data_IF_011098580070
#
_entry.id   IF_011098580070
#
_cell.length_a   1.000
_cell.length_b   1.000
_cell.length_c   1.000
_cell.angle_alpha   90.00
_cell.angle_beta   90.00
_cell.angle_gamma   90.00
#
_symmetry.space_group_name_H-M   'P 1'
#
loop_
_entity.id
_entity.type
_entity.pdbx_description
1 polymer ?
#
# COMPACT_ATOMS: atom_id res chain seq x y z
N UNK A 1 -3.13 -2.63 -11.12
CA UNK A 1 -3.01 -2.60 -9.97
C UNK A 1 -3.99 -2.36 -8.94
N UNK A 2 -4.74 -3.27 -8.16
CA UNK A 2 -5.88 -3.62 -7.23
C UNK A 2 -5.48 -3.06 -5.52
N UNK A 3 -5.99 -1.68 -5.66
CA UNK A 3 -5.47 -1.32 -4.08
C UNK A 3 -6.37 -1.40 -3.50
N UNK A 4 -6.28 -2.13 -1.94
CA UNK A 4 -6.91 -1.11 -0.56
C UNK A 4 -7.49 -0.35 -0.69
N UNK A 5 -8.57 0.37 -0.29
CA UNK A 5 -9.27 1.53 0.16
C UNK A 5 -10.45 1.59 0.56
N UNK A 6 -10.00 2.23 1.93
CA UNK A 6 -12.02 2.33 1.75
C UNK A 6 -12.67 3.58 2.12
N UNK A 7 -12.01 4.86 1.53
CA UNK A 7 -12.39 6.14 1.45
C UNK A 7 -13.63 6.16 1.04
N UNK A 8 -14.68 7.18 1.36
CA UNK A 8 -16.07 7.59 1.04
C UNK A 8 -16.15 8.83 0.54
N UNK A 9 -17.10 8.97 -0.31
CA UNK A 9 -17.49 10.28 -1.01
C UNK A 9 -17.13 10.12 -2.48
N UNK A 10 -17.62 10.89 -3.21
CA UNK A 10 -17.81 11.64 -4.66
C UNK A 10 -16.68 11.08 -5.40
N UNK A 11 -15.49 12.07 -4.63
CA UNK A 11 -14.02 11.94 -5.39
C UNK A 11 -13.56 11.09 -4.90
N UNK A 12 -13.63 10.41 -4.22
CA UNK A 12 -12.90 9.18 -3.12
C UNK A 12 -11.66 8.43 -4.25
N UNK A 13 -12.85 8.30 -5.75
CA UNK A 13 -11.90 7.36 -6.39
C UNK A 13 -10.77 8.15 -7.38
N UNK A 14 -11.58 9.51 -7.66
CA UNK A 14 -10.25 10.66 -8.44
C UNK A 14 -8.88 10.69 -7.31
N UNK A 15 -9.42 11.17 -5.90
CA UNK A 15 -8.59 11.39 -5.09
C UNK A 15 -7.19 10.18 -4.99
N UNK A 16 -7.64 9.22 -4.62
CA UNK A 16 -7.40 7.67 -4.85
C UNK A 16 -6.37 7.63 -5.86
N UNK A 17 -7.22 7.79 -6.88
CA UNK A 17 -5.86 7.32 -7.92
C UNK A 17 -4.93 7.98 -8.01
N UNK A 18 -5.08 9.58 -7.75
CA UNK A 18 -4.09 10.57 -8.13
C UNK A 18 -3.00 10.36 -6.74
N UNK A 19 -3.24 10.38 -5.62
CA UNK A 19 -2.35 9.99 -4.72
C UNK A 19 -1.27 8.85 -4.81
N UNK A 20 -2.08 7.49 -5.28
CA UNK A 20 -1.48 6.56 -5.55
C UNK A 20 -0.73 6.54 -6.93
N UNK A 21 -1.07 7.08 -7.93
CA UNK A 21 0.10 7.31 -9.04
C UNK A 21 1.12 8.17 -8.98
N UNK A 22 1.13 9.17 -8.37
CA UNK A 22 1.83 10.10 -7.90
C UNK A 22 3.32 8.91 -6.78
N UNK A 23 2.69 8.31 -6.18
CA UNK A 23 3.54 7.71 -5.41
C UNK A 23 4.14 6.39 -6.20
N UNK A 24 3.30 5.52 -6.96
CA UNK A 24 4.47 4.86 -8.10
C UNK A 24 4.19 5.17 -9.77
N UNK A 25 4.76 6.44 -9.51
CA UNK A 25 5.09 6.84 -10.62
C UNK A 25 6.27 6.32 -11.30
N UNK A 26 7.54 6.03 -10.53
CA UNK A 26 8.31 5.62 -11.14
C UNK A 26 7.98 4.00 -11.59
N UNK A 27 7.16 3.17 -10.79
CA UNK A 27 6.96 1.85 -12.03
C UNK A 27 5.77 2.20 -12.50
N UNK A 28 5.24 3.62 -12.82
CA UNK A 28 4.42 3.52 -13.90
C UNK A 28 5.21 3.95 -15.40
N UNK A 29 6.27 4.47 -15.07
CA UNK A 29 7.40 4.88 -16.24
C UNK A 29 8.41 4.02 -16.79
N UNK A 30 8.97 3.38 -15.76
CA UNK A 30 8.97 1.34 -15.81
C UNK A 30 8.08 1.16 -17.09
N UNK A 31 6.94 0.49 -16.67
CA UNK A 31 5.55 -0.42 -17.25
C UNK A 31 5.89 0.39 -18.73
N UNK A 32 5.93 1.99 -18.99
CA UNK A 32 6.16 2.77 -20.06
C UNK A 32 6.87 2.04 -21.03
N UNK A 33 8.35 2.23 -20.40
CA UNK A 33 9.56 1.74 -20.91
C UNK A 33 9.08 0.63 -21.57
N UNK A 34 8.58 -0.61 -20.56
CA UNK A 34 8.66 -2.02 -21.04
C UNK A 34 7.04 -2.43 -21.79
N UNK A 35 6.92 -1.54 -22.69
CA UNK A 35 5.60 -1.69 -23.52
C UNK A 35 4.59 -1.90 -22.92
N UNK A 36 3.82 -1.51 -21.77
CA UNK A 36 2.43 -1.34 -21.43
C UNK A 36 1.86 0.14 -21.42
N UNK A 37 0.59 0.10 -21.72
CA UNK A 37 -0.02 1.41 -22.33
C UNK A 37 -0.20 2.42 -20.76
N UNK A 38 -0.35 1.73 -19.78
CA UNK A 38 -0.26 2.21 -17.97
C UNK A 38 -0.23 1.60 -17.23
N UNK A 39 0.37 1.91 -15.78
CA UNK A 39 0.03 1.07 -14.70
C UNK A 39 -1.06 1.63 -14.17
N UNK A 40 -2.18 0.99 -14.15
CA UNK A 40 -3.98 1.80 -13.76
C UNK A 40 -3.48 1.23 -12.09
N UNK A 41 -4.16 2.14 -11.55
CA UNK A 41 -4.26 2.17 -9.93
C UNK A 41 -6.46 1.95 -9.56
N UNK A 42 -6.62 0.78 -9.40
CA UNK A 42 -7.69 0.87 -8.88
C UNK A 42 -7.93 0.42 -7.82
N UNK A 43 -9.18 1.61 -6.89
CA UNK A 43 -9.68 1.21 -5.97
C UNK A 43 -10.24 0.08 -5.72
N UNK A 44 -9.98 -0.46 -4.22
CA UNK A 44 -10.63 -2.19 -3.85
C UNK A 44 -11.88 -1.66 -3.17
N UNK A 45 -12.10 -0.17 -2.95
CA UNK A 45 -13.69 -0.02 -1.65
C UNK A 45 -13.42 -1.47 -0.63
N UNK A 46 -12.39 -1.40 -0.16
CA UNK A 46 -12.02 -3.06 1.21
C UNK A 46 -11.56 -3.93 0.02
N UNK A 47 -10.96 -4.64 1.20
CA UNK A 47 -10.30 -5.91 1.19
C UNK A 47 -10.54 -6.96 0.41
N UNK A 48 -12.15 -7.66 0.71
CA UNK A 48 -12.95 -8.33 -0.07
C UNK A 48 -12.97 -7.90 -1.46
N UNK A 49 -13.30 -6.99 -1.64
CA UNK A 49 -13.86 -6.62 -2.72
C UNK A 49 -12.78 -6.33 -3.73
N UNK A 50 -10.77 -5.83 -3.47
CA UNK A 50 -10.40 -5.71 -4.10
C UNK A 50 -9.50 -7.36 -4.02
N UNK A 51 -9.69 -7.90 -3.70
CA UNK A 51 -9.13 -9.70 -3.96
C UNK A 51 -10.05 -9.94 -5.06
N UNK A 52 -11.38 -9.65 -4.92
CA UNK A 52 -12.50 -10.28 -5.96
C UNK A 52 -12.18 -9.41 -6.79
N UNK A 53 -12.24 -8.46 -7.63
CA UNK A 53 -11.33 -7.76 -8.60
C UNK A 53 -10.90 -8.39 -9.03
N UNK A 54 -9.21 -8.11 -8.43
CA UNK A 54 -8.10 -8.66 -9.02
C UNK A 54 -8.21 -10.42 -9.23
N UNK A 55 -9.12 -10.81 -8.74
CA UNK A 55 -8.95 -12.88 -9.22
C UNK A 55 -9.67 -12.60 -10.26
N UNK A 56 -10.61 -11.49 -10.67
CA UNK A 56 -11.78 -11.31 -11.78
C UNK A 56 -11.40 -11.32 -13.03
N UNK A 57 -10.18 -10.29 -12.62
CA UNK A 57 -9.46 -9.23 -14.06
C UNK A 57 -8.68 -10.31 -14.74
N UNK A 58 -8.07 -11.27 -14.21
CA UNK A 58 -6.77 -11.75 -15.06
C UNK A 58 -8.07 -12.86 -16.13
N UNK A 59 -9.39 -13.25 -15.81
CA UNK A 59 -10.18 -14.04 -16.93
C UNK A 59 -10.74 -13.41 -18.08
N UNK A 60 -11.13 -11.61 -17.43
CA UNK A 60 -11.79 -10.60 -18.47
C UNK A 60 -10.45 -10.22 -19.44
N UNK A 61 -9.12 -10.24 -18.96
CA UNK A 61 -8.25 -9.40 -19.65
C UNK A 61 -6.95 -10.11 -19.18
N UNK A 62 -6.77 -11.60 -20.12
CA UNK A 62 -5.18 -12.33 -19.40
C UNK A 62 -4.04 -11.95 -20.10
N UNK A 63 -4.15 -11.14 -21.00
CA UNK A 63 -2.01 -10.29 -21.63
C UNK A 63 -2.24 -9.02 -20.17
N UNK A 64 -3.13 -8.89 -19.53
CA UNK A 64 -2.97 -7.86 -18.58
C UNK A 64 -2.03 -7.88 -17.36
N UNK A 65 -1.28 -7.38 -17.16
CA UNK A 65 -0.43 -7.71 -15.88
C UNK A 65 -1.32 -7.67 -14.49
N UNK A 66 -1.75 -7.88 -13.69
CA UNK A 66 -2.73 -7.75 -12.65
C UNK A 66 -1.76 -8.36 -11.62
N UNK A 67 -2.05 -7.24 -10.63
CA UNK A 67 -1.46 -7.74 -9.49
C UNK A 67 -1.90 -6.52 -7.73
N UNK A 68 -2.28 -7.32 -6.97
CA UNK A 68 -2.72 -6.76 -5.66
C UNK A 68 -1.98 -6.28 -5.03
N UNK A 69 -2.29 -5.13 -3.87
CA UNK A 69 -2.11 -4.37 -2.88
C UNK A 69 -2.68 -4.51 -1.59
N UNK A 70 -2.48 -5.07 -0.68
CA UNK A 70 -2.99 -4.81 0.77
C UNK A 70 -2.84 -5.10 1.64
N UNK A 71 -3.49 -4.07 2.95
CA UNK A 71 -2.88 -4.38 4.30
C UNK A 71 -3.08 -5.52 5.13
N UNK A 72 -1.87 -5.87 5.51
CA UNK A 72 -1.99 -7.65 6.09
C UNK A 72 -2.77 -7.83 7.29
N UNK A 73 -3.01 -6.46 7.84
CA UNK A 73 -3.49 -6.66 9.09
C UNK A 73 -3.09 -7.13 10.49
N UNK A 74 -1.99 -7.62 10.29
CA UNK A 74 -1.56 -8.88 11.17
C UNK A 74 0.46 -8.37 11.15
N UNK A 75 0.66 -9.19 11.88
CA UNK A 75 2.34 -9.10 11.65
C UNK A 75 2.90 -10.10 10.58
N UNK A 76 3.79 -10.12 9.93
CA UNK A 76 4.08 -10.40 8.82
C UNK A 76 5.67 -11.18 9.39
N UNK A 77 5.73 -12.53 9.70
CA UNK A 77 7.12 -13.02 10.00
C UNK A 77 8.16 -13.12 8.71
N UNK A 78 9.28 -13.05 9.48
CA UNK A 78 10.29 -12.71 8.35
C UNK A 78 10.16 -14.28 7.26
N UNK A 79 10.60 -13.80 6.02
CA UNK A 79 10.52 -14.92 5.23
C UNK A 79 8.98 -15.52 4.52
N UNK A 80 8.15 -14.91 5.26
CA UNK A 80 6.59 -15.40 5.27
C UNK A 80 6.62 -15.09 3.48
N UNK A 81 5.67 -16.00 2.92
CA UNK A 81 5.34 -16.07 1.77
C UNK A 81 3.61 -14.76 1.62
N UNK A 82 3.61 -14.38 1.15
CA UNK A 82 2.56 -13.34 1.26
C UNK A 82 0.99 -13.76 1.07
N UNK A 83 0.84 -14.90 -0.06
CA UNK A 83 0.01 -15.90 -0.13
C UNK A 83 -0.89 -16.62 1.49
N UNK A 84 0.60 -17.03 2.05
CA UNK A 84 0.22 -17.78 3.52
C UNK A 84 -0.37 -16.68 4.54
N UNK A 85 0.40 -15.23 4.69
CA UNK A 85 -0.22 -14.54 5.19
C UNK A 85 -1.35 -14.23 5.30
N UNK A 86 -2.19 -13.83 3.81
CA UNK A 86 -3.45 -13.57 3.36
C UNK A 86 -4.48 -15.30 3.57
N UNK A 87 -4.04 -15.99 3.69
CA UNK A 87 -4.82 -17.50 3.62
C UNK A 87 -4.89 -17.81 4.93
N UNK A 88 -3.94 -17.33 6.22
CA UNK A 88 -4.09 -17.42 7.24
C UNK A 88 -5.29 -16.61 8.40
N UNK A 89 -5.09 -15.31 7.69
CA UNK A 89 -6.08 -14.45 8.35
C UNK A 89 -7.15 -14.81 8.48
N UNK A 90 -7.24 -14.36 9.68
CA UNK A 90 -9.01 -14.96 10.16
C UNK A 90 -10.44 -13.91 9.77
N UNK A 91 -10.64 -14.05 8.89
CA UNK A 91 -12.47 -13.27 7.96
C UNK A 91 -11.77 -13.33 6.50
N UNK A 92 -10.37 -13.62 5.92
CA UNK A 92 -10.14 -14.10 4.69
C UNK A 92 -10.00 -14.96 4.18
N UNK A 93 -9.26 -16.02 4.48
CA UNK A 93 -9.14 -17.22 3.95
C UNK A 93 -8.48 -17.47 2.42
N UNK A 94 -7.59 -16.50 1.85
CA UNK A 94 -8.05 -16.06 0.37
C UNK A 94 -6.68 -17.16 -0.07
N UNK A 95 -7.15 -17.73 -0.93
CA UNK A 95 -6.44 -18.64 -1.94
C UNK A 95 -5.66 -17.94 -3.18
N UNK A 96 -4.48 -18.61 -2.98
CA UNK A 96 -3.62 -18.07 -3.90
C UNK A 96 -4.33 -18.95 -5.51
N UNK A 97 -4.67 -17.31 -6.69
CA UNK A 97 -4.97 -17.93 -7.95
C UNK A 97 -3.93 -18.65 -8.44
N UNK A 98 -4.75 -19.92 -9.34
CA UNK A 98 -3.84 -20.76 -10.31
C UNK A 98 -2.74 -20.48 -11.05
N UNK A 99 -3.14 -18.69 -11.88
CA UNK A 99 -2.26 -17.98 -12.26
C UNK A 99 -1.25 -16.93 -11.71
N UNK A 100 -1.67 -16.95 -10.08
CA UNK A 100 -1.01 -15.90 -9.40
C UNK A 100 0.36 -16.88 -8.87
N UNK A 101 1.63 -16.40 -8.92
CA UNK A 101 2.55 -16.28 -8.08
C UNK A 101 3.07 -15.25 -6.72
N UNK A 102 3.67 -15.54 -5.67
CA UNK A 102 4.42 -14.73 -4.94
C UNK A 102 4.13 -12.87 -5.37
N UNK A 103 4.79 -12.82 -6.63
CA UNK A 103 4.83 -11.59 -7.39
C UNK A 103 3.49 -10.85 -7.82
N UNK A 104 2.34 -11.41 -7.44
CA UNK A 104 1.06 -10.89 -7.87
C UNK A 104 0.66 -10.22 -6.57
N UNK A 105 1.24 -10.59 -5.28
CA UNK A 105 0.55 -9.59 -4.40
C UNK A 105 1.40 -9.15 -3.26
N UNK A 106 1.26 -7.88 -2.59
CA UNK A 106 1.98 -7.43 -1.82
C UNK A 106 1.31 -6.86 -1.19
N UNK A 107 2.15 -6.22 0.20
CA UNK A 107 1.65 -6.18 1.60
C UNK A 107 1.93 -4.37 1.72
N UNK A 108 0.80 -3.85 2.71
CA UNK A 108 1.16 -2.43 3.00
C UNK A 108 1.44 -1.91 4.30
N UNK A 109 1.95 -3.47 5.16
CA UNK A 109 2.06 -3.83 6.41
C UNK A 109 1.91 -3.41 7.75
N UNK A 110 1.53 -3.05 9.08
CA UNK A 110 0.18 -3.92 9.30
C UNK A 110 -0.54 -3.46 8.11
N UNK A 111 -0.84 -1.85 8.17
CA UNK A 111 -1.25 -1.08 7.40
C UNK A 111 -1.03 0.08 6.79
N UNK A 112 -1.21 0.70 5.76
CA UNK A 112 -0.56 1.64 4.95
C UNK A 112 0.19 2.83 6.14
N UNK A 113 -0.44 3.09 7.07
CA UNK A 113 0.10 4.13 8.11
C UNK A 113 1.85 3.82 8.21
N UNK A 114 1.71 2.65 8.21
CA UNK A 114 3.45 1.98 8.51
C UNK A 114 3.97 2.58 7.55
N UNK A 115 3.54 2.83 6.29
CA UNK A 115 4.46 3.42 4.73
C UNK A 115 4.59 5.11 5.36
N UNK A 116 3.11 5.34 5.63
CA UNK A 116 3.14 6.90 5.75
C UNK A 116 4.34 7.51 7.16
N UNK A 117 4.57 6.55 7.80
CA UNK A 117 5.47 6.50 9.43
C UNK A 117 6.76 7.05 9.05
N UNK A 118 7.28 6.23 7.16
CA UNK A 118 9.09 6.52 7.20
C UNK A 118 9.25 7.73 6.51
N UNK A 119 7.82 8.82 6.39
CA UNK A 119 8.03 10.10 5.86
C UNK A 119 7.74 10.69 6.66
N UNK A 120 8.15 11.17 7.94
CA UNK A 120 7.81 12.05 8.74
C UNK A 120 7.53 13.53 8.26
N UNK A 121 7.96 13.90 7.65
CA UNK A 121 8.42 14.96 7.06
C UNK A 121 7.23 15.13 6.22
N UNK A 122 6.57 14.34 4.87
CA UNK A 122 5.40 14.41 4.39
C UNK A 122 3.78 14.44 5.23
N UNK A 123 4.17 13.76 6.67
CA UNK A 123 3.05 13.61 7.58
C UNK A 123 3.36 15.09 8.05
N UNK A 124 4.37 16.12 8.50
CA UNK A 124 4.64 17.23 9.21
C UNK A 124 3.88 18.80 7.94
N UNK A 125 3.87 18.47 6.61
CA UNK A 125 3.89 18.97 5.55
C UNK A 125 1.85 18.54 5.67
N UNK A 126 1.51 17.28 5.79
CA UNK A 126 0.19 17.50 5.81
C UNK A 126 -0.59 17.86 6.80
N UNK A 127 -0.23 18.01 7.82
CA UNK A 127 -0.98 18.17 8.93
C UNK A 127 -0.64 19.72 9.96
N UNK A 128 0.38 20.10 9.40
CA UNK A 128 1.04 21.62 9.28
C UNK A 128 1.25 21.50 10.92
N UNK A 129 0.85 23.05 11.43
CA UNK A 129 1.55 23.26 12.36
C UNK A 129 0.74 23.00 13.70
N UNK A 130 1.51 22.93 14.75
CA UNK A 130 1.02 21.63 15.94
C UNK A 130 0.78 20.28 15.81
N UNK A 131 1.55 20.02 14.88
CA UNK A 131 1.70 18.77 14.86
C UNK A 131 3.35 17.94 15.62
N UNK A 132 2.94 16.93 16.03
CA UNK A 132 4.26 16.32 17.29
C UNK A 132 4.79 15.41 16.56
N UNK A 133 6.06 15.20 16.05
CA UNK A 133 7.03 14.16 15.81
C UNK A 133 7.37 13.31 16.50
N UNK A 134 7.76 14.00 17.76
CA UNK A 134 8.59 13.43 19.19
C UNK A 134 7.93 11.97 19.47
N UNK A 135 6.72 12.15 19.54
CA UNK A 135 5.65 10.66 19.74
C UNK A 135 5.76 9.93 18.64
N UNK A 136 6.08 9.72 17.49
CA UNK A 136 6.24 9.03 16.44
C UNK A 136 7.08 7.78 16.32
N UNK A 137 7.00 6.67 16.06
CA UNK A 137 8.20 5.71 16.07
C UNK A 137 8.68 6.18 14.48
N UNK A 138 10.15 5.79 15.02
CA UNK A 138 11.09 5.63 13.78
C UNK A 138 11.85 4.22 13.57
N UNK A 139 11.40 3.41 14.30
CA UNK A 139 12.06 1.84 14.10
C UNK A 139 11.22 1.05 14.36
N UNK A 140 11.63 -0.10 13.65
CA UNK A 140 10.75 -1.35 13.92
C UNK A 140 9.71 -1.35 13.50
N UNK A 141 8.78 -0.07 12.30
CA UNK A 141 8.09 0.28 11.54
C UNK A 141 7.36 -1.05 11.22
N UNK A 142 7.81 -1.94 10.63
CA UNK A 142 6.97 -3.37 10.33
C UNK A 142 6.63 -4.56 11.63
N UNK A 143 7.50 -3.98 12.49
CA UNK A 143 7.28 -5.10 13.88
C UNK A 143 6.14 -4.71 15.00
N UNK A 144 5.39 -3.17 14.78
CA UNK A 144 5.16 -2.49 15.41
C UNK A 144 3.60 -2.86 15.79
N UNK A 145 2.61 -2.66 16.60
CA UNK A 145 1.30 -3.07 16.81
C UNK A 145 0.43 -2.33 15.83
N UNK A 146 -1.01 -2.22 15.50
CA UNK A 146 -1.56 -1.82 14.73
C UNK A 146 -2.27 -0.59 15.72
N UNK A 147 -1.94 -0.95 17.22
CA UNK A 147 -2.34 0.12 18.09
C UNK A 147 -1.47 0.86 18.69
N UNK A 148 -0.57 0.68 18.46
CA UNK A 148 0.53 1.71 18.66
C UNK A 148 0.73 2.49 17.70
N UNK A 149 0.85 1.99 16.62
CA UNK A 149 0.90 3.30 15.03
C UNK A 149 -0.11 4.16 15.34
N UNK A 150 -1.28 3.73 15.56
CA UNK A 150 -2.86 4.36 15.34
C UNK A 150 -2.52 5.21 16.43
N UNK A 151 -2.05 4.67 17.63
CA UNK A 151 -2.13 5.57 19.07
C UNK A 151 -1.19 6.53 19.10
N UNK A 152 -0.22 6.39 18.17
CA UNK A 152 1.41 7.30 18.18
C UNK A 152 0.71 8.59 17.10
N UNK A 153 -0.32 7.95 15.80
CA UNK A 153 -0.78 9.19 14.61
C UNK A 153 -1.35 9.70 15.69
N UNK A 154 -2.33 9.62 16.40
CA UNK A 154 -3.43 9.91 17.21
C UNK A 154 -2.79 11.38 17.95
N UNK A 155 -1.94 11.04 18.90
CA UNK A 155 -1.00 12.16 19.68
C UNK A 155 -0.73 13.12 18.75
N UNK A 156 0.22 12.39 17.88
CA UNK A 156 0.63 13.07 17.11
C UNK A 156 0.28 14.62 16.28
N UNK A 157 -0.96 14.43 15.86
CA UNK A 157 -1.78 15.01 15.18
C UNK A 157 -3.34 15.65 16.37
N UNK A 158 -3.46 15.35 17.18
CA UNK A 158 -4.03 15.88 18.09
C UNK A 158 -4.51 17.37 17.84
N UNK A 159 -3.50 18.19 18.05
CA UNK A 159 -3.36 19.79 18.68
C UNK A 159 -2.86 20.17 16.70
N UNK A 160 -2.55 19.50 16.01
CA UNK A 160 -2.19 19.52 14.43
C UNK A 160 -3.95 20.97 13.41
N UNK A 161 -3.12 21.57 12.57
CA UNK A 161 -4.45 22.28 12.33
C UNK A 161 -5.04 21.70 11.84
N UNK A 162 -4.96 20.50 11.17
CA UNK A 162 -5.69 19.58 10.42
C UNK A 162 -6.52 18.85 11.62
N UNK A 163 -6.27 18.79 12.62
CA UNK A 163 -7.11 17.80 13.45
C UNK A 163 -6.65 16.00 13.83
N UNK A 164 -6.65 15.51 15.08
CA UNK A 164 -6.46 14.31 14.70
C UNK A 164 -6.43 13.14 13.40
N UNK A 165 -5.64 12.27 13.18
CA UNK A 165 -5.70 11.22 11.95
C UNK A 165 -6.93 10.67 11.65
N UNK A 166 -7.62 10.43 11.01
CA UNK A 166 -8.39 9.96 10.37
C UNK A 166 -8.27 8.64 8.82
N UNK A 167 -8.51 7.89 9.37
CA UNK A 167 -7.84 6.30 8.20
C UNK A 167 -8.31 6.85 6.87
N UNK A 168 -9.41 7.41 6.83
CA UNK A 168 -9.13 7.62 5.18
C UNK A 168 -8.72 8.21 4.71
N UNK A 169 -8.05 9.13 5.73
CA UNK A 169 -6.37 10.31 5.00
C UNK A 169 -5.36 9.62 4.48
N UNK A 170 -5.34 8.54 4.59
CA UNK A 170 -3.82 7.85 4.25
C UNK A 170 -3.47 7.95 2.55
N UNK A 171 -4.70 7.47 1.47
CA UNK A 171 -4.69 8.30 0.03
C UNK A 171 -3.98 9.59 0.06
N UNK A 172 -4.54 10.82 0.43
CA UNK A 172 -4.22 12.33 0.61
C UNK A 172 -2.72 11.96 0.87
N UNK A 173 -2.15 11.30 2.49
CA UNK A 173 -0.82 11.71 2.78
C UNK A 173 0.11 11.18 1.29
N UNK A 174 0.00 9.21 1.01
CA UNK A 174 0.70 8.61 0.18
C UNK A 174 1.23 9.79 -0.79
N UNK A 175 0.16 10.62 -1.59
CA UNK A 175 0.19 11.44 -2.47
C UNK A 175 1.66 12.22 -2.44
N UNK A 176 2.20 12.62 -1.14
CA UNK A 176 3.24 13.59 -0.88
C UNK A 176 4.40 12.69 -0.29
N UNK A 177 4.04 11.34 -0.51
CA UNK A 177 5.31 10.02 0.57
C UNK A 177 5.91 10.52 -0.63
N UNK A 178 7.31 10.23 -0.28
CA UNK A 178 8.50 9.90 -0.67
C UNK A 178 9.33 8.48 -0.62
N UNK A 179 8.62 7.75 -2.19
CA UNK A 179 8.92 6.24 -2.44
C UNK A 179 9.82 5.66 -2.06
N UNK A 180 11.24 6.49 -1.36
CA UNK A 180 12.63 5.86 -1.48
C UNK A 180 12.54 5.89 -0.07
N UNK A 181 11.53 6.60 0.81
CA UNK A 181 11.37 6.27 2.31
C UNK A 181 10.23 5.22 2.69
N UNK A 182 9.27 4.57 1.56
CA UNK A 182 8.52 3.47 2.04
C UNK A 182 9.57 2.09 1.19
N UNK A 183 10.53 2.54 0.64
CA UNK A 183 11.84 1.49 0.05
C UNK A 183 12.97 0.68 1.14
N UNK A 184 12.25 1.66 2.19
CA UNK A 184 13.53 1.12 3.53
C UNK A 184 13.12 -0.11 4.58
N UNK A 185 11.64 -0.46 4.15
CA UNK A 185 10.76 -1.48 4.77
C UNK A 185 11.00 -2.49 3.98
N UNK A 186 11.04 -3.49 4.51
CA UNK A 186 10.84 -5.06 3.51
C UNK A 186 9.36 -5.02 2.86
N UNK A 187 8.79 -4.74 3.06
CA UNK A 187 7.26 -5.01 2.27
C UNK A 187 7.38 -3.93 1.65
N UNK A 188 7.69 -2.09 1.56
CA UNK A 188 8.00 -1.62 0.74
C UNK A 188 9.00 -1.32 -0.62
N UNK A 189 10.46 -2.04 0.03
CA UNK A 189 11.25 -2.22 -1.56
C UNK A 189 10.92 -3.58 -1.58
N UNK A 190 10.01 -4.47 -1.65
CA UNK A 190 9.63 -5.59 -2.31
C UNK A 190 8.95 -5.35 -3.20
N UNK A 191 7.30 -4.26 -2.82
CA UNK A 191 6.85 -3.82 -3.92
C UNK A 191 7.36 -3.18 -4.72
N UNK A 192 8.58 -2.71 -4.91
CA UNK A 192 9.16 -1.84 -5.92
C UNK A 192 9.94 -2.90 -6.85
N UNK A 193 10.97 -3.87 -6.06
CA UNK A 193 11.96 -4.27 -6.63
C UNK A 193 11.40 -5.47 -7.19
N UNK A 194 9.89 -6.39 -6.27
CA UNK A 194 9.45 -7.34 -8.01
C UNK A 194 8.63 -7.02 -8.07
N UNK A 195 8.03 -6.09 -8.26
CA UNK A 195 7.20 -5.59 -9.38
C UNK A 195 7.83 -5.06 -10.68
N UNK A 196 8.86 -4.47 -10.29
CA UNK A 196 9.32 -3.64 -11.54
C UNK A 196 10.06 -4.94 -12.18
N UNK A 197 10.73 -5.57 -11.42
CA UNK A 197 11.14 -7.36 -11.94
C UNK A 197 9.78 -7.79 -12.91
N UNK A 198 8.96 -8.10 -12.11
CA UNK A 198 7.68 -8.61 -13.08
C UNK A 198 7.13 -7.70 -14.44
N UNK A 199 7.36 -6.50 -14.33
CA UNK A 199 6.92 -5.96 -15.53
C UNK A 199 8.29 -6.15 -16.08
N UNK A 200 9.33 -5.97 -16.03
CA UNK A 200 10.67 -6.46 -16.86
C UNK A 200 10.40 -7.82 -17.79
N UNK A 201 9.76 -8.55 -17.50
CA UNK A 201 9.37 -10.02 -17.88
C UNK A 201 10.78 -10.86 -17.30
N UNK A 202 11.33 -9.97 -16.27
CA UNK A 202 12.62 -11.35 -15.56
C UNK A 202 11.67 -12.65 -14.99
N UNK A 203 12.89 -13.68 -14.79
CA UNK A 203 12.42 -15.23 -14.63
C UNK A 203 12.00 -14.37 -12.44
N UNK A 204 11.29 -15.49 -12.06
CA UNK A 204 11.36 -15.75 -10.55
C UNK A 204 12.76 -16.12 -10.04
N UNK A 205 13.64 -15.55 -9.26
CA UNK A 205 14.69 -15.88 -8.62
C UNK A 205 14.53 -16.45 -7.42
#
# INVERSE_FOLDING_TARGET
>A
MYVEGGATGKTADSDFRRGWKKFLYELHELAREHGYHALEVVRGKGRGNAYQRFTKHEKEHPTDLCVLLVDSEMAVPNNSRVWDIVACREGDKWQRPAWATERHLYLMVHFVETWLLTDQNALQQFFKGGFNLKVLPTTNLESRSKAEITGALKKATQDSSKGPYQHGQAHEIIEIVAPDRVKTLTHGQRLFDCLGSLIKGEPET
#
